data_IF_457597033300
#
_entry.id   IF_457597033300
#
_cell.length_a   1.000
_cell.length_b   1.000
_cell.length_c   1.000
_cell.angle_alpha   90.00
_cell.angle_beta   90.00
_cell.angle_gamma   90.00
#
_symmetry.space_group_name_H-M   'P 1'
#
loop_
_entity.id
_entity.type
_entity.pdbx_description
1 polymer ?
#
# COMPACT_ATOMS: atom_id res chain seq x y z
N UNK A 1 13.09 0.96 -9.93
CA UNK A 1 12.10 0.11 -8.90
C UNK A 1 11.14 1.07 -7.93
N UNK A 2 10.40 1.68 -7.85
CA UNK A 2 9.57 2.50 -7.06
C UNK A 2 9.62 2.30 -5.64
N UNK A 3 9.99 3.47 -4.92
CA UNK A 3 10.10 3.14 -3.28
C UNK A 3 8.94 2.07 -2.58
N UNK A 4 7.55 1.85 -3.01
CA UNK A 4 6.73 1.17 -2.60
C UNK A 4 7.26 -0.54 -3.01
N UNK A 5 8.23 -0.26 -4.16
CA UNK A 5 8.46 -2.13 -4.50
C UNK A 5 9.46 -2.61 -3.40
N UNK A 6 10.12 -1.60 -2.55
CA UNK A 6 11.13 -1.87 -1.53
C UNK A 6 10.60 -2.34 -0.26
N UNK A 7 9.12 -1.98 -0.39
CA UNK A 7 8.43 -2.45 0.79
C UNK A 7 8.10 -3.96 1.12
N UNK A 8 8.23 -4.74 2.20
CA UNK A 8 8.07 -6.21 2.07
C UNK A 8 6.78 -6.94 1.34
N UNK A 9 6.86 -7.86 0.60
CA UNK A 9 5.78 -7.99 -0.04
C UNK A 9 4.98 -7.31 -1.25
N UNK A 10 5.80 -6.28 -1.55
CA UNK A 10 4.98 -5.74 -1.97
C UNK A 10 5.70 -5.34 -3.51
N UNK A 11 5.74 -5.86 -4.65
CA UNK A 11 5.68 -6.10 -6.18
C UNK A 11 5.30 -4.74 -7.10
N UNK A 12 5.82 -5.21 -8.09
CA UNK A 12 5.49 -3.94 -9.24
C UNK A 12 3.58 -3.96 -9.27
N UNK A 13 3.05 -4.71 -9.57
CA UNK A 13 1.43 -4.71 -9.20
C UNK A 13 1.36 -4.21 -8.38
N UNK A 14 1.65 -4.61 -6.64
CA UNK A 14 0.75 -4.03 -5.84
C UNK A 14 1.43 -2.20 -5.63
N UNK A 15 2.64 -2.35 -6.19
CA UNK A 15 2.78 -0.62 -6.36
C UNK A 15 1.88 -0.08 -7.09
N UNK A 16 1.79 0.12 -8.47
CA UNK A 16 0.97 -0.08 -9.21
C UNK A 16 -0.47 0.30 -8.51
N UNK A 17 -0.89 -0.60 -7.84
CA UNK A 17 -2.43 -0.62 -7.57
C UNK A 17 -2.53 0.22 -6.21
N UNK A 18 -1.45 0.52 -5.47
CA UNK A 18 -1.38 1.73 -3.98
C UNK A 18 -1.49 2.90 -5.22
N UNK A 19 -0.64 3.28 -5.99
CA UNK A 19 -0.83 4.47 -6.80
C UNK A 19 -1.76 4.60 -7.62
N UNK A 20 -2.74 3.49 -8.26
CA UNK A 20 -4.02 4.03 -9.00
C UNK A 20 -5.47 4.38 -7.86
N UNK A 21 -5.17 3.29 -6.72
CA UNK A 21 -6.06 3.77 -5.63
C UNK A 21 -5.91 5.43 -4.93
N UNK A 22 -4.91 5.73 -4.83
CA UNK A 22 -4.73 6.78 -4.11
C UNK A 22 -4.97 8.18 -5.14
N UNK A 23 -4.60 7.93 -6.33
CA UNK A 23 -5.58 8.69 -7.59
C UNK A 23 -6.96 8.69 -7.76
N UNK A 24 -7.43 7.45 -7.47
CA UNK A 24 -9.02 7.57 -7.87
C UNK A 24 -9.39 7.88 -6.25
N UNK A 25 -9.35 7.65 -5.15
CA UNK A 25 -9.85 7.98 -4.11
C UNK A 25 -8.93 9.27 -2.80
N UNK A 26 -7.80 9.83 -3.72
CA UNK A 26 -7.33 10.76 -3.11
C UNK A 26 -6.30 9.93 -1.94
N UNK A 27 -5.80 11.16 -1.05
CA UNK A 27 -4.88 10.70 0.45
C UNK A 27 -5.08 9.48 0.80
N UNK A 28 -4.45 8.68 1.16
CA UNK A 28 -4.90 7.32 2.72
C UNK A 28 -5.07 8.51 3.62
N UNK A 29 -6.02 7.77 4.65
CA UNK A 29 -6.41 8.85 5.74
C UNK A 29 -6.24 7.54 7.03
N UNK A 30 -5.78 6.59 6.63
CA UNK A 30 -5.30 5.66 7.38
C UNK A 30 -4.37 4.50 6.67
N UNK A 31 -3.58 3.68 7.69
CA UNK A 31 -2.90 2.80 7.07
C UNK A 31 -3.56 1.52 6.74
N UNK A 32 -5.12 1.50 7.27
CA UNK A 32 -5.78 -0.03 7.28
C UNK A 32 -6.40 0.65 5.93
N UNK A 33 -6.60 1.37 5.18
CA UNK A 33 -7.04 1.85 4.16
C UNK A 33 -5.73 1.16 2.73
N UNK A 34 -4.83 0.55 2.98
CA UNK A 34 -4.33 -0.49 2.41
C UNK A 34 -4.78 -1.65 2.25
N UNK A 35 -5.94 -2.03 2.97
CA UNK A 35 -6.54 -3.45 3.20
C UNK A 35 -7.60 -3.07 1.65
N UNK A 36 -7.84 -2.05 1.29
CA UNK A 36 -8.57 -1.73 0.04
C UNK A 36 -8.43 -1.87 -1.04
N UNK A 37 -6.45 -1.57 -1.55
CA UNK A 37 -5.64 -1.69 -2.23
C UNK A 37 -5.67 -3.69 -2.90
N UNK A 38 -6.06 -3.58 -4.00
CA UNK A 38 -5.95 -5.24 -4.73
C UNK A 38 -4.32 -5.71 -4.49
N UNK A 39 -4.74 -6.82 -4.20
CA UNK A 39 -2.88 -7.56 -3.60
C UNK A 39 -2.66 -6.90 -1.86
N UNK A 40 -3.40 -6.63 -1.16
CA UNK A 40 -2.75 -6.32 -0.29
C UNK A 40 -4.08 -6.96 0.70
N UNK A 41 -3.64 -7.91 1.79
CA UNK A 41 -4.59 -8.35 2.54
C UNK A 41 -3.76 -7.96 3.92
N UNK A 42 -4.63 -8.91 5.23
CA UNK A 42 -4.45 -8.38 6.42
C UNK A 42 -2.84 -8.99 6.86
N UNK A 43 -2.36 -10.08 6.11
CA UNK A 43 -0.50 -10.10 6.50
C UNK A 43 0.21 -9.35 5.97
N UNK A 44 -0.34 -8.85 4.65
CA UNK A 44 0.61 -7.85 4.35
C UNK A 44 0.56 -6.67 4.89
N UNK A 45 -0.62 -6.08 5.20
CA UNK A 45 -0.62 -5.30 6.23
C UNK A 45 -0.21 -5.25 7.30
N UNK A 46 -0.08 -6.31 7.67
CA UNK A 46 0.82 -6.41 9.19
C UNK A 46 2.31 -6.24 8.95
N UNK A 47 2.82 -6.41 8.02
CA UNK A 47 3.96 -6.65 7.81
C UNK A 47 4.46 -4.60 7.42
N UNK A 48 3.58 -4.43 6.45
CA UNK A 48 3.87 -3.00 5.98
C UNK A 48 3.55 -1.56 7.28
N UNK A 49 2.77 -2.47 8.25
CA UNK A 49 2.14 -1.10 9.46
C UNK A 49 3.81 -0.70 9.97
N UNK A 50 4.47 -1.36 9.79
CA UNK A 50 5.98 -0.82 10.43
C UNK A 50 7.06 -0.20 9.39
N UNK A 51 6.21 -0.02 8.39
CA UNK A 51 7.56 0.76 6.96
C UNK A 51 6.85 1.95 6.73
N UNK A 52 5.01 1.77 7.20
CA UNK A 52 4.20 3.08 6.20
C UNK A 52 3.28 3.79 7.17
N UNK A 53 3.18 5.31 6.70
CA UNK A 53 2.93 6.44 7.86
C UNK A 53 1.45 7.21 6.78
N UNK A 54 0.55 7.32 7.07
CA UNK A 54 -0.31 8.66 6.82
C UNK A 54 -0.01 9.72 7.81
N UNK A 55 0.02 10.99 7.03
CA UNK A 55 0.14 12.35 7.16
C UNK A 55 -0.72 12.66 6.36
#
# INVERSE_FOLDING_TARGET
ATQLEALPGVGPATAQAIVEYRTQHGRFRSVNQLLEVRGIGEAKLAQLKAHVRVS
#
